data_IF_657494003913
#
_entry.id   IF_657494003913
#
_cell.length_a   1.000
_cell.length_b   1.000
_cell.length_c   1.000
_cell.angle_alpha   90.00
_cell.angle_beta   90.00
_cell.angle_gamma   90.00
#
_symmetry.space_group_name_H-M   'P 1'
#
loop_
_entity.id
_entity.type
_entity.pdbx_description
1 polymer ?
#
# COMPACT_ATOMS: atom_id res chain seq x y z
N UNK A 1 -9.81 28.79 5.31
CA UNK A 1 -8.87 28.86 4.41
C UNK A 1 -8.85 27.80 3.16
N UNK A 2 -7.85 27.71 2.39
CA UNK A 2 -8.39 26.95 0.84
C UNK A 2 -8.45 26.01 0.87
N UNK A 3 -8.36 25.06 2.06
CA UNK A 3 -8.35 23.68 2.17
C UNK A 3 -9.93 23.45 3.08
N UNK A 4 -9.85 24.23 3.65
CA UNK A 4 -11.02 23.75 4.81
C UNK A 4 -12.75 23.34 3.97
N UNK A 5 -13.41 22.44 4.89
CA UNK A 5 -14.50 22.09 4.11
C UNK A 5 -14.00 20.55 2.84
N UNK A 6 -13.11 20.51 2.49
CA UNK A 6 -12.48 19.55 1.89
C UNK A 6 -12.25 18.02 2.29
N UNK A 7 -12.97 17.48 1.20
CA UNK A 7 -12.24 15.70 1.80
C UNK A 7 -11.19 15.43 2.16
N UNK A 8 -10.37 14.94 2.89
CA UNK A 8 -8.54 14.51 2.76
C UNK A 8 -8.71 13.98 1.30
N UNK A 9 -8.92 13.69 0.52
CA UNK A 9 -8.66 13.28 -1.01
C UNK A 9 -8.43 14.23 -1.49
N UNK A 10 -9.30 15.34 -2.10
CA UNK A 10 -9.54 16.43 -2.27
C UNK A 10 -7.92 17.67 -2.02
N UNK A 11 -8.08 17.34 -0.79
CA UNK A 11 -6.60 17.83 0.34
C UNK A 11 -5.70 17.21 -0.83
N UNK A 12 -4.99 15.87 -0.72
CA UNK A 12 -3.73 15.37 -1.33
C UNK A 12 -4.27 15.97 -2.91
N UNK A 13 -5.37 15.56 -3.17
CA UNK A 13 -5.33 15.76 -4.60
C UNK A 13 -4.86 17.26 -5.26
N UNK A 14 -5.33 18.35 -4.65
CA UNK A 14 -4.93 19.45 -4.54
C UNK A 14 -3.82 20.70 -3.91
N UNK A 15 -3.57 19.85 -3.29
CA UNK A 15 -2.00 20.91 -2.04
C UNK A 15 -0.44 20.15 -2.61
N UNK A 16 0.07 20.73 -2.03
CA UNK A 16 1.52 21.02 -2.68
C UNK A 16 2.42 20.97 -1.06
N UNK A 17 3.83 20.83 -1.00
CA UNK A 17 4.77 20.97 0.26
C UNK A 17 3.94 20.27 1.56
N UNK A 18 4.18 20.94 2.61
CA UNK A 18 4.05 20.63 3.69
C UNK A 18 2.29 19.94 4.25
N UNK A 19 1.50 20.86 3.77
CA UNK A 19 -0.18 20.46 3.40
C UNK A 19 0.01 18.85 2.76
N UNK A 20 0.21 18.75 1.47
CA UNK A 20 0.34 18.03 0.95
C UNK A 20 1.02 16.36 1.43
N UNK A 21 1.77 16.54 2.64
CA UNK A 21 2.75 15.63 3.05
C UNK A 21 2.11 15.08 4.53
N UNK A 22 1.45 15.94 4.87
CA UNK A 22 0.78 15.55 6.35
C UNK A 22 -0.44 15.14 5.23
N UNK A 23 -1.57 15.80 5.35
CA UNK A 23 -2.44 15.37 4.71
C UNK A 23 -2.42 13.70 3.85
N UNK A 24 -1.67 13.23 3.10
CA UNK A 24 -1.39 11.93 2.25
C UNK A 24 -0.97 11.00 3.23
N UNK A 25 -0.15 11.43 4.00
CA UNK A 25 0.50 10.57 5.60
C UNK A 25 -0.58 9.94 6.23
N UNK A 26 -1.24 11.35 6.38
CA UNK A 26 -2.68 10.48 7.35
C UNK A 26 -3.69 9.83 6.27
N UNK A 27 -3.92 10.02 5.26
CA UNK A 27 -4.54 8.95 4.11
C UNK A 27 -3.71 7.52 4.27
N UNK A 28 -2.33 7.59 4.40
CA UNK A 28 -1.68 6.35 3.74
C UNK A 28 -1.46 5.36 5.40
N UNK A 29 -1.45 5.92 6.58
CA UNK A 29 -1.79 5.50 7.59
C UNK A 29 -3.03 4.57 8.07
N UNK A 30 -3.48 5.72 7.57
CA UNK A 30 -5.70 5.06 8.01
C UNK A 30 -5.55 3.51 6.96
N UNK A 31 -5.51 3.93 5.93
CA UNK A 31 -5.38 3.11 4.59
C UNK A 31 -4.49 1.71 5.41
N UNK A 32 -3.37 1.97 5.38
CA UNK A 32 -2.06 0.62 6.19
C UNK A 32 -2.70 0.06 7.27
N UNK A 33 -3.24 0.87 7.98
CA UNK A 33 -3.88 -0.33 9.22
C UNK A 33 -5.14 -0.77 9.15
N UNK A 34 -5.91 -0.78 8.32
CA UNK A 34 -6.92 -1.59 7.38
C UNK A 34 -6.25 -2.45 6.79
N UNK A 35 -4.95 -2.82 5.89
CA UNK A 35 -4.61 -3.64 5.27
C UNK A 35 -3.81 -4.27 6.21
N UNK A 36 -3.86 -4.78 7.86
CA UNK A 36 -3.42 -5.37 8.80
C UNK A 36 -4.98 -5.99 9.64
N UNK A 37 -4.48 -7.13 10.29
CA UNK A 37 -6.08 -7.90 10.37
C UNK A 37 -5.21 -9.10 11.15
N UNK A 38 -5.65 -8.86 12.99
CA UNK A 38 -4.90 -9.87 13.99
C UNK A 38 -5.47 -11.68 13.51
N UNK A 39 -6.23 -11.39 12.35
CA UNK A 39 -7.00 -12.68 11.41
C UNK A 39 -7.07 -12.41 10.42
N UNK A 40 -5.81 -11.70 9.56
CA UNK A 40 -4.74 -11.67 8.51
C UNK A 40 -3.94 -12.86 8.10
N UNK A 41 -3.61 -12.71 7.06
CA UNK A 41 -2.68 -13.39 6.35
C UNK A 41 -3.04 -14.67 5.42
N UNK A 42 -2.29 -15.77 4.93
CA UNK A 42 -2.93 -16.84 4.16
C UNK A 42 -2.71 -15.53 2.65
N UNK A 43 -3.59 -16.34 2.28
CA UNK A 43 -3.62 -16.05 0.51
C UNK A 43 -4.84 -15.48 0.16
N UNK A 44 -5.42 -14.35 -0.79
CA UNK A 44 -6.60 -13.88 -1.16
C UNK A 44 -7.40 -15.10 -1.70
N UNK A 45 -8.31 -14.37 -1.98
CA UNK A 45 -9.59 -15.66 -2.26
C UNK A 45 -10.41 -15.24 -3.61
N UNK A 46 -11.31 -15.50 -4.14
CA UNK A 46 -12.45 -14.97 -5.21
C UNK A 46 -11.75 -13.83 -5.89
N UNK A 47 -12.14 -12.93 -6.25
CA UNK A 47 -12.03 -12.33 -7.74
C UNK A 47 -10.71 -10.96 -8.02
N UNK A 48 -10.36 -11.34 -6.16
CA UNK A 48 -8.75 -10.79 -5.92
C UNK A 48 -7.57 -11.71 -6.09
N UNK A 49 -8.15 -13.04 -5.75
CA UNK A 49 -6.69 -14.08 -5.86
C UNK A 49 -6.64 -14.31 -7.80
N UNK A 50 -7.80 -14.06 -8.47
CA UNK A 50 -8.11 -14.70 -9.96
C UNK A 50 -7.38 -13.09 -10.50
N UNK A 51 -7.50 -11.84 -10.32
CA UNK A 51 -6.73 -10.93 -10.80
C UNK A 51 -5.34 -11.00 -10.30
N UNK A 52 -4.78 -11.43 -9.15
CA UNK A 52 -3.24 -11.51 -9.12
C UNK A 52 -2.86 -13.03 -9.60
N UNK A 53 -3.65 -14.11 -10.00
CA UNK A 53 -3.07 -14.80 -10.62
C UNK A 53 -3.43 -14.32 -12.06
N UNK A 54 -3.78 -13.45 -12.46
CA UNK A 54 -3.84 -13.12 -14.21
C UNK A 54 -3.07 -11.75 -14.05
N UNK A 55 -2.41 -11.12 -13.28
CA UNK A 55 -1.19 -10.03 -13.37
C UNK A 55 -0.16 -10.97 -13.40
N UNK A 56 0.26 -11.68 -12.33
CA UNK A 56 1.19 -11.91 -11.75
C UNK A 56 1.96 -13.27 -11.67
N UNK A 57 0.91 -14.24 -12.71
CA UNK A 57 0.84 -15.33 -12.87
C UNK A 57 0.64 -16.64 -11.96
N UNK A 58 1.24 -16.15 -10.63
CA UNK A 58 0.61 -16.61 -8.98
C UNK A 58 0.61 -15.94 -7.71
N UNK A 59 -0.04 -16.33 -6.74
CA UNK A 59 0.30 -15.65 -5.72
C UNK A 59 1.66 -15.45 -4.81
N UNK A 60 2.25 -16.79 -5.23
CA UNK A 60 3.89 -16.91 -4.98
C UNK A 60 4.67 -15.86 -5.62
N UNK A 61 4.28 -15.33 -7.27
CA UNK A 61 5.14 -14.66 -7.77
C UNK A 61 4.75 -13.03 -7.51
N UNK A 62 3.47 -12.75 -6.80
CA UNK A 62 2.92 -11.97 -6.65
C UNK A 62 3.78 -11.27 -5.50
N UNK A 63 3.65 -12.28 -4.59
CA UNK A 63 4.71 -11.46 -3.08
C UNK A 63 6.02 -11.79 -2.68
N UNK A 64 6.69 -12.71 -3.51
CA UNK A 64 7.81 -12.20 -4.39
C UNK A 64 8.09 -11.05 -5.47
N UNK A 65 7.14 -10.42 -5.74
CA UNK A 65 7.65 -9.44 -6.76
C UNK A 65 7.47 -8.35 -5.90
N UNK A 66 5.90 -8.24 -5.12
CA UNK A 66 5.63 -7.09 -3.98
C UNK A 66 6.70 -7.06 -2.58
N UNK A 67 6.96 -8.02 -1.99
CA UNK A 67 8.62 -8.01 -1.47
C UNK A 67 10.29 -7.65 -1.57
N UNK A 68 10.35 -7.71 -2.90
CA UNK A 68 10.96 -7.38 -3.70
C UNK A 68 11.23 -5.15 -3.98
N UNK A 69 9.82 -4.76 -4.15
CA UNK A 69 9.63 -3.58 -5.00
C UNK A 69 9.99 -3.15 -3.05
N UNK A 70 9.34 -3.70 -1.86
CA UNK A 70 9.63 -2.74 -0.85
C UNK A 70 10.77 -2.92 0.43
N UNK A 71 11.67 -4.20 -0.26
CA UNK A 71 12.82 -3.93 0.12
C UNK A 71 13.74 -3.26 -0.18
N UNK A 72 13.70 -3.01 -2.10
CA UNK A 72 14.17 -1.92 -2.44
C UNK A 72 14.00 -1.12 -2.72
N UNK A 73 13.23 -0.23 -2.13
CA UNK A 73 12.30 1.08 -2.14
C UNK A 73 13.10 2.02 -1.54
N UNK A 74 14.46 2.79 -1.71
CA UNK A 74 14.86 3.43 -1.30
C UNK A 74 14.76 4.22 -0.45
N UNK A 75 15.31 4.29 1.23
CA UNK A 75 14.67 6.08 1.98
C UNK A 75 13.18 5.43 2.29
N UNK A 76 12.39 6.73 3.03
CA UNK A 76 11.38 6.49 3.21
C UNK A 76 9.99 6.33 1.87
N UNK A 77 9.41 5.40 1.98
CA UNK A 77 8.06 5.62 1.29
C UNK A 77 6.87 4.04 1.53
N UNK A 78 6.35 3.78 1.04
CA UNK A 78 5.68 3.16 0.39
C UNK A 78 5.51 2.22 -0.86
N UNK A 79 5.07 1.06 -0.30
CA UNK A 79 4.87 -0.16 -1.67
C UNK A 79 3.34 -0.51 -1.58
N UNK A 80 3.18 -0.61 -3.10
CA UNK A 80 1.76 -0.50 -3.18
C UNK A 80 1.10 -1.50 -4.16
N UNK A 81 -0.08 -2.47 -4.01
CA UNK A 81 -0.75 -3.02 -5.05
C UNK A 81 -2.06 -2.21 -5.56
N UNK A 82 -2.04 -1.59 -6.89
CA UNK A 82 -2.99 -0.83 -7.22
C UNK A 82 -3.86 -1.72 -8.42
N UNK A 83 -4.94 -1.08 -8.61
CA UNK A 83 -5.49 -1.52 -9.90
C UNK A 83 -5.44 -0.48 -10.54
N UNK A 84 -5.16 -0.62 -11.93
CA UNK A 84 -5.06 0.50 -13.31
C UNK A 84 -6.44 0.81 -13.89
N UNK A 85 -6.49 1.87 -14.13
CA UNK A 85 -7.63 1.98 -15.20
C UNK A 85 -8.01 0.94 -16.12
N UNK A 86 -7.19 0.14 -17.05
CA UNK A 86 -7.78 -0.82 -17.33
C UNK A 86 -7.85 -2.57 -17.03
N UNK A 87 -8.01 -2.37 -15.36
CA UNK A 87 -7.82 -2.81 -14.66
C UNK A 87 -7.19 -4.27 -14.26
N UNK A 88 -6.03 -3.59 -15.00
CA UNK A 88 -4.79 -4.92 -14.64
C UNK A 88 -4.35 -4.65 -13.20
N UNK A 89 -3.70 -4.94 -12.23
CA UNK A 89 -3.01 -5.26 -11.15
C UNK A 89 -1.49 -4.74 -11.48
N UNK A 90 -0.97 -3.70 -10.93
CA UNK A 90 0.42 -3.44 -10.51
C UNK A 90 0.86 -2.86 -9.34
N UNK A 91 2.20 -3.18 -9.08
CA UNK A 91 2.65 -3.31 -7.76
C UNK A 91 3.78 -1.49 -8.43
N UNK A 92 3.62 -0.54 -7.45
CA UNK A 92 4.00 0.97 -7.46
C UNK A 92 4.82 0.97 -5.91
N UNK A 93 5.73 1.89 -6.28
CA UNK A 93 6.94 2.61 -4.84
C UNK A 93 6.59 3.87 -5.54
N UNK A 94 6.11 4.11 -4.00
CA UNK A 94 6.21 6.07 -3.86
C UNK A 94 7.03 6.18 -2.65
N UNK A 95 7.50 7.39 -2.89
CA UNK A 95 8.68 8.15 -1.84
C UNK A 95 7.99 8.79 -1.05
N UNK A 96 8.36 8.97 0.76
CA UNK A 96 7.66 10.00 1.56
C UNK A 96 6.68 9.59 1.50
N UNK A 97 5.86 10.92 1.04
CA UNK A 97 4.07 11.08 1.53
C UNK A 97 3.64 10.68 -0.07
N UNK A 98 4.14 10.43 -1.18
CA UNK A 98 3.49 10.27 -1.98
C UNK A 98 2.50 9.27 -2.55
N UNK A 99 1.59 9.15 -3.12
CA UNK A 99 0.12 8.02 -3.43
C UNK A 99 -0.30 8.15 -4.20
N UNK A 100 -0.93 7.00 -4.78
CA UNK A 100 -1.75 6.68 -5.88
C UNK A 100 -2.56 7.57 -6.17
N UNK A 101 -3.29 8.43 -4.97
CA UNK A 101 -4.10 9.08 -5.16
C UNK A 101 -4.39 10.48 -5.69
N UNK A 102 -3.16 10.81 -6.14
CA UNK A 102 -3.00 11.66 -7.21
C UNK A 102 -2.35 11.62 -8.45
N UNK A 103 -2.93 9.71 -8.78
CA UNK A 103 -2.94 9.78 -9.77
C UNK A 103 -4.66 8.75 -10.68
N UNK A 104 -4.84 7.26 -11.55
CA UNK A 104 -5.67 7.05 -11.80
C UNK A 104 -5.98 5.99 -11.34
N UNK A 105 -4.66 5.50 -10.42
CA UNK A 105 -4.23 4.38 -9.66
C UNK A 105 -5.15 4.14 -8.81
N UNK A 106 -6.24 2.97 -8.71
CA UNK A 106 -7.00 2.34 -7.23
C UNK A 106 -6.03 1.72 -6.59
N UNK A 107 -5.60 2.50 -5.29
CA UNK A 107 -4.97 1.24 -3.77
C UNK A 107 -5.70 0.40 -3.36
N UNK A 108 -4.81 -0.98 -3.46
CA UNK A 108 -5.78 -2.24 -2.89
C UNK A 108 -5.00 -2.76 -1.85
N UNK A 109 -3.68 -2.33 -1.72
CA UNK A 109 -3.09 -3.03 -0.57
C UNK A 109 -1.37 -1.97 -0.12
N UNK A 110 -1.49 -1.42 0.94
CA UNK A 110 -0.08 -1.40 0.98
C UNK A 110 0.83 -1.32 2.19
N UNK A 111 2.41 -1.52 2.43
CA UNK A 111 3.17 -1.47 2.89
C UNK A 111 4.00 -0.42 3.25
N UNK A 112 3.64 -0.37 4.76
CA UNK A 112 4.97 1.40 5.05
C UNK A 112 6.11 0.78 5.07
N UNK A 113 7.22 1.31 4.35
CA UNK A 113 8.90 1.05 4.37
C UNK A 113 9.53 2.26 5.12
N UNK A 114 8.95 3.09 5.59
CA UNK A 114 9.82 4.25 6.79
C UNK A 114 10.64 3.39 7.88
N UNK A 115 11.28 3.58 7.74
CA UNK A 115 11.87 3.32 9.32
C UNK A 115 11.20 2.98 10.57
N UNK A 116 9.97 3.85 10.96
CA UNK A 116 9.55 3.74 11.92
C UNK A 116 8.50 2.84 11.91
N UNK A 117 8.23 2.50 10.85
CA UNK A 117 6.86 1.20 10.46
C UNK A 117 7.80 -0.51 11.24
N UNK A 118 8.91 -0.44 11.70
CA UNK A 118 9.95 -1.47 11.95
C UNK A 118 10.79 -1.55 12.38
N UNK A 119 11.41 -0.27 13.01
CA UNK A 119 12.81 -0.51 13.49
C UNK A 119 12.76 -0.68 14.94
N UNK A 120 11.94 -0.64 15.65
CA UNK A 120 11.75 -1.62 17.68
C UNK A 120 11.53 -2.35 17.27
N UNK A 121 11.22 -3.25 16.34
CA UNK A 121 11.05 -4.74 16.66
C UNK A 121 12.12 -5.28 14.95
N UNK A 122 12.24 -4.88 14.29
CA UNK A 122 13.44 -5.77 13.38
C UNK A 122 14.53 -4.53 13.22
N UNK A 123 15.26 -3.76 13.63
CA UNK A 123 15.69 -2.87 13.19
C UNK A 123 16.33 -2.09 11.69
N UNK A 124 17.07 -2.69 11.43
CA UNK A 124 18.00 -2.45 9.86
C UNK A 124 16.99 -3.36 9.20
N UNK A 125 16.77 -4.42 9.77
CA UNK A 125 16.08 -5.90 8.63
C UNK A 125 14.94 -5.68 8.27
N UNK A 126 15.03 -4.67 7.59
CA UNK A 126 13.33 -4.64 6.23
C UNK A 126 12.76 -5.70 6.02
N UNK A 127 13.97 -6.67 5.31
CA UNK A 127 13.16 -7.86 4.94
C UNK A 127 12.47 -8.86 6.09
N UNK A 128 13.09 -8.93 7.16
CA UNK A 128 12.21 -9.64 8.43
C UNK A 128 10.55 -9.24 8.63
N UNK A 129 10.68 -7.48 8.43
CA UNK A 129 9.36 -7.13 8.55
C UNK A 129 8.61 -7.00 7.46
N UNK A 130 9.10 -7.39 6.68
CA UNK A 130 8.32 -7.60 5.71
C UNK A 130 7.65 -9.22 5.73
N UNK A 131 9.00 -10.10 5.65
CA UNK A 131 7.88 -11.51 6.19
C UNK A 131 6.77 -11.79 7.25
N UNK A 132 7.02 -10.59 8.25
CA UNK A 132 5.98 -10.94 9.06
C UNK A 132 4.39 -10.01 9.00
N UNK A 133 4.81 -9.30 7.59
CA UNK A 133 3.62 -8.23 6.97
C UNK A 133 2.51 -9.06 6.48
N UNK A 134 3.01 -10.23 5.94
CA UNK A 134 2.26 -11.56 4.89
C UNK A 134 1.56 -11.78 5.82
N UNK A 135 1.76 -12.30 7.23
CA UNK A 135 1.07 -13.01 8.13
C UNK A 135 -0.31 -12.05 8.82
N UNK A 136 -0.30 -10.36 8.42
CA UNK A 136 -1.63 -9.65 8.69
C UNK A 136 -1.85 -9.63 8.03
N UNK A 137 -1.72 -9.24 6.40
CA UNK A 137 -2.54 -8.88 5.53
C UNK A 137 -3.97 -9.42 5.26
N UNK A 138 -4.65 -8.23 6.13
CA UNK A 138 -6.48 -8.09 5.48
C UNK A 138 -6.62 -8.34 4.03
N UNK A 139 -7.03 -9.76 3.44
CA UNK A 139 -7.08 -10.01 2.54
C UNK A 139 -8.90 -9.05 2.05
N UNK A 140 -9.57 -9.16 3.20
CA UNK A 140 -10.69 -8.62 2.95
C UNK A 140 -10.41 -7.41 2.67
N UNK A 141 -10.00 -6.37 3.41
CA UNK A 141 -9.88 -5.28 2.67
C UNK A 141 -9.54 -4.77 1.69
N UNK A 142 -8.85 -5.63 1.07
CA UNK A 142 -8.38 -5.22 -0.55
C UNK A 142 -9.07 -6.01 -1.37
N UNK A 143 -9.98 -6.93 -0.97
CA UNK A 143 -11.05 -7.34 -1.75
C UNK A 143 -11.91 -6.24 -1.76
N UNK A 144 -12.23 -5.69 -1.25
CA UNK A 144 -13.66 -4.51 -0.69
C UNK A 144 -12.99 -3.19 -1.48
N UNK A 145 -11.61 -2.85 -1.69
CA UNK A 145 -10.86 -2.43 -2.79
C UNK A 145 -10.72 -2.31 -4.11
N UNK A 146 -10.95 -3.85 -4.13
CA UNK A 146 -10.84 -4.11 -5.76
C UNK A 146 -12.48 -3.63 -6.51
N UNK A 147 -13.32 -3.99 -5.65
CA UNK A 147 -14.34 -3.82 -5.99
C UNK A 147 -15.01 -2.62 -7.10
#
# INVERSE_FOLDING_TARGET
SEFEGKSLEEIIKTSNGGVFNNAAQVWNHTFYWHCLSPQGGGEPQGELAAAIVKSFGSFAAFKEQFTDAAVKNFGAGWTWLVKKPDGALAIVNTSNAATPLTGEDKPLLTVDVWEHAYYIDYRNARPKYLENFWALVNWTFAAENLA
#
